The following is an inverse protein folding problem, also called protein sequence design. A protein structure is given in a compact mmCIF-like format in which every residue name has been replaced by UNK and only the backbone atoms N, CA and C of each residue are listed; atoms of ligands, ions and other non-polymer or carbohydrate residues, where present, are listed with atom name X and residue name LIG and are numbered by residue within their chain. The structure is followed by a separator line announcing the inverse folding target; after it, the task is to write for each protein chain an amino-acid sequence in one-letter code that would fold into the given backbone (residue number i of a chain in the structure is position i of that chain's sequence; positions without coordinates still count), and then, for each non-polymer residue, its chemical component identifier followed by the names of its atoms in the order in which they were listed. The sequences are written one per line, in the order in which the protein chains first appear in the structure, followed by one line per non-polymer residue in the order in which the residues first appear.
data_IF_813088617669
#
_entry.id   IF_813088617669
#
_cell.length_a   1.000
_cell.length_b   1.000
_cell.length_c   1.000
_cell.angle_alpha   90.00
_cell.angle_beta   90.00
_cell.angle_gamma   90.00
#
_symmetry.space_group_name_H-M   'P 1'
#
loop_
_entity.id
_entity.type
_entity.pdbx_description
1 polymer ?
#
# COMPACT_ATOMS: atom_id res chain seq x y z
N UNK A 1 -8.89 4.62 6.41
CA UNK A 1 -9.17 2.68 5.78
C UNK A 1 -10.22 2.51 6.88
N UNK A 2 -11.68 2.32 6.49
CA UNK A 2 -12.49 1.98 7.65
C UNK A 2 -12.60 0.12 7.66
N UNK A 3 -12.29 -0.44 9.10
CA UNK A 3 -11.89 -1.12 9.44
C UNK A 3 -13.51 -1.76 9.79
N UNK A 4 -13.59 -2.87 9.51
CA UNK A 4 -15.47 -4.02 9.41
C UNK A 4 -15.11 -4.48 11.05
N UNK A 5 -16.63 -4.06 11.63
CA UNK A 5 -16.62 -3.99 12.65
C UNK A 5 -17.89 -5.48 12.68
N UNK A 6 -18.35 -5.91 11.75
CA UNK A 6 -19.38 -6.78 11.59
C UNK A 6 -19.28 -7.83 10.49
N UNK A 7 -20.31 -9.08 10.38
CA UNK A 7 -19.85 -9.77 9.51
C UNK A 7 -18.86 -10.64 9.63
N UNK A 8 -18.68 -11.50 8.48
CA UNK A 8 -17.73 -12.22 8.23
C UNK A 8 -16.26 -11.89 7.96
N UNK A 9 -16.34 -10.81 7.93
CA UNK A 9 -14.79 -9.81 8.09
C UNK A 9 -14.55 -9.68 9.61
N UNK A 10 -15.05 -9.58 9.95
CA UNK A 10 -14.96 -8.97 11.42
C UNK A 10 -13.60 -9.71 12.62
N UNK A 11 -12.65 -9.33 12.61
CA UNK A 11 -11.60 -9.73 13.18
C UNK A 11 -10.54 -10.20 12.03
N UNK A 12 -10.98 -10.08 10.95
CA UNK A 12 -9.90 -10.32 9.66
C UNK A 12 -8.48 -9.44 9.79
N UNK A 13 -8.11 -9.56 8.76
CA UNK A 13 -6.47 -9.02 8.85
C UNK A 13 -7.22 -7.74 7.80
N UNK A 14 -6.76 -6.37 7.57
CA UNK A 14 -7.47 -5.54 6.55
C UNK A 14 -5.98 -4.80 6.23
N UNK A 15 -5.43 -5.11 5.16
CA UNK A 15 -4.25 -4.26 4.19
C UNK A 15 -4.38 -3.68 3.55
N UNK A 16 -3.33 -2.68 3.02
CA UNK A 16 -3.63 -1.58 2.33
C UNK A 16 -2.01 -1.41 1.53
N UNK A 17 -2.25 -1.22 0.59
CA UNK A 17 -0.47 -0.63 -0.34
C UNK A 17 -0.50 0.52 -0.45
N UNK A 18 1.01 1.23 -0.12
CA UNK A 18 1.28 2.54 -0.24
C UNK A 18 2.43 2.33 -1.38
N UNK A 19 2.12 2.90 -2.60
CA UNK A 19 3.24 2.65 -3.90
C UNK A 19 4.06 4.35 -3.76
N UNK A 20 5.40 4.14 -3.83
CA UNK A 20 6.33 5.79 -3.67
C UNK A 20 7.08 5.28 -3.91
N UNK A 21 8.16 5.72 -2.98
CA UNK A 21 9.86 6.33 -3.45
C UNK A 21 10.43 6.26 -1.57
N UNK A 22 11.53 5.33 -1.87
CA UNK A 22 12.22 5.12 -0.18
C UNK A 22 13.37 6.13 -0.73
N UNK A 23 13.22 7.20 0.32
CA UNK A 23 14.11 8.23 0.82
C UNK A 23 15.20 8.29 1.63
N UNK A 24 15.96 9.00 1.90
CA UNK A 24 16.86 8.58 3.75
C UNK A 24 16.10 8.69 4.64
N UNK A 25 16.04 7.57 5.09
CA UNK A 25 15.29 7.50 6.26
C UNK A 25 13.69 7.82 6.44
N UNK A 26 12.80 7.62 5.41
CA UNK A 26 11.67 7.84 5.14
C UNK A 26 11.09 7.05 4.11
N UNK A 27 10.05 7.02 4.00
CA UNK A 27 9.25 6.94 2.97
C UNK A 27 8.23 7.46 2.24
N UNK A 28 8.49 7.66 1.01
CA UNK A 28 7.59 9.10 0.28
C UNK A 28 6.29 8.40 -0.65
N UNK A 29 5.29 8.75 0.20
CA UNK A 29 3.73 7.99 -0.51
C UNK A 29 3.03 8.78 -1.47
N UNK A 30 3.58 7.79 -2.65
CA UNK A 30 3.00 9.03 -3.54
C UNK A 30 1.70 8.27 -3.98
N UNK A 31 0.90 6.89 -3.80
CA UNK A 31 -0.41 6.88 -4.10
C UNK A 31 -0.65 5.45 -3.61
N UNK A 32 -2.07 5.28 -2.74
CA UNK A 32 -2.44 4.04 -2.27
C UNK A 32 -3.76 3.41 -2.30
N UNK A 33 -3.63 2.39 -1.81
CA UNK A 33 -4.86 1.60 -2.72
C UNK A 33 -5.23 -0.20 -1.89
N UNK A 34 -5.94 0.01 -1.35
CA UNK A 34 -6.86 -1.13 -0.34
C UNK A 34 -7.05 -2.46 -1.53
N UNK A 35 -6.66 -2.41 -2.64
CA UNK A 35 -6.83 -3.46 -3.62
C UNK A 35 -5.96 -3.43 -4.19
N UNK A 36 -5.64 -4.74 -4.32
CA UNK A 36 -4.38 -5.50 -4.43
C UNK A 36 -4.09 -5.85 -5.87
N UNK A 37 -4.96 -5.80 -6.73
CA UNK A 37 -5.53 -6.21 -8.22
C UNK A 37 -5.12 -4.38 -8.89
N UNK A 38 -5.26 -3.46 -7.97
CA UNK A 38 -4.78 -2.04 -8.40
C UNK A 38 -3.59 -2.21 -8.91
N UNK A 39 -2.81 -2.87 -7.60
CA UNK A 39 -1.02 -2.16 -7.15
C UNK A 39 -0.29 -2.03 -8.57
N UNK A 40 -0.67 -3.04 -9.16
CA UNK A 40 0.55 -2.86 -10.62
C UNK A 40 0.07 -2.23 -11.71
N UNK A 41 -1.31 -1.68 -11.74
CA UNK A 41 -1.62 -0.76 -12.79
C UNK A 41 -0.88 1.07 -12.28
N UNK A 42 -1.18 0.43 -10.61
CA UNK A 42 -0.48 1.75 -10.00
C UNK A 42 0.98 1.99 -9.78
N UNK A 43 1.60 1.05 -10.19
CA UNK A 43 2.84 0.85 -10.36
C UNK A 43 3.53 1.15 -11.28
N UNK A 44 2.73 1.28 -12.69
CA UNK A 44 3.01 1.57 -13.82
C UNK A 44 2.50 2.84 -14.22
N UNK A 45 1.59 3.53 -13.50
CA UNK A 45 1.52 4.62 -13.59
C UNK A 45 2.33 5.74 -12.95
N UNK A 46 3.23 5.20 -11.73
CA UNK A 46 4.11 6.13 -10.83
C UNK A 46 5.04 6.16 -11.38
N UNK A 47 5.75 4.53 -12.52
CA UNK A 47 6.67 4.49 -13.41
C UNK A 47 6.87 5.53 -14.37
N UNK A 48 5.85 5.35 -14.91
CA UNK A 48 5.63 6.19 -16.05
C UNK A 48 5.52 8.07 -16.17
N UNK A 49 5.28 8.28 -14.64
CA UNK A 49 5.25 9.88 -14.15
C UNK A 49 6.29 10.13 -13.78
N UNK A 50 6.99 9.33 -12.83
CA UNK A 50 8.34 9.80 -12.32
C UNK A 50 9.56 9.33 -12.90
N UNK A 51 9.68 8.21 -13.94
CA UNK A 51 10.51 8.09 -14.54
C UNK A 51 11.31 7.23 -13.82
N UNK A 52 11.02 6.30 -12.57
CA UNK A 52 11.55 5.40 -11.26
C UNK A 52 10.62 4.56 -10.92
N UNK A 53 11.32 3.21 -11.00
CA UNK A 53 10.24 2.25 -10.83
C UNK A 53 10.22 1.99 -9.26
N UNK A 54 8.60 2.70 -8.74
CA UNK A 54 8.40 2.52 -7.17
C UNK A 54 8.51 1.39 -6.25
N UNK A 55 8.64 1.87 -5.20
CA UNK A 55 9.07 0.85 -3.97
C UNK A 55 6.79 0.67 -3.88
N UNK A 56 6.83 -0.68 -3.27
CA UNK A 56 5.60 -1.24 -3.25
C UNK A 56 5.34 -1.37 -1.42
N UNK A 57 4.86 -0.94 -0.32
CA UNK A 57 4.84 -1.64 1.23
C UNK A 57 3.68 -1.85 1.44
N UNK A 58 3.29 -3.17 1.68
CA UNK A 58 1.88 -3.90 2.22
C UNK A 58 1.97 -3.23 3.71
N UNK A 59 0.76 -2.44 4.41
CA UNK A 59 0.69 -2.51 5.74
C UNK A 59 -0.62 -3.16 6.06
N UNK A 60 -0.23 -3.29 7.20
CA UNK A 60 -1.48 -4.19 7.62
C UNK A 60 -2.53 -2.66 8.75
N UNK A 61 -3.38 -2.67 8.27
CA UNK A 61 -4.30 -1.44 8.38
C UNK A 61 -4.55 -1.49 9.97
N UNK A 62 -5.02 -1.93 10.78
CA UNK A 62 -4.92 -1.79 12.01
C UNK A 62 -4.49 -1.62 13.22
N UNK A 63 -2.94 -2.04 12.57
CA UNK A 63 -1.52 -1.89 13.17
C UNK A 63 -1.00 -0.99 12.53
N UNK A 64 -0.97 -0.72 11.41
CA UNK A 64 -0.29 0.32 10.86
C UNK A 64 1.39 -0.15 10.25
N UNK A 65 0.90 -1.49 10.67
CA UNK A 65 2.45 -2.24 10.44
C UNK A 65 2.58 -2.32 9.32
N UNK A 66 4.09 -2.23 8.68
CA UNK A 66 4.58 -3.17 7.75
C UNK A 66 4.85 -4.11 7.35
N UNK A 67 4.06 -4.61 6.55
CA UNK A 67 4.09 -6.51 6.65
C UNK A 67 5.41 -6.26 5.28
N UNK A 68 5.51 -5.96 4.33
CA UNK A 68 6.95 -6.37 3.46
C UNK A 68 6.92 -5.34 2.19
N UNK A 69 8.14 -4.78 2.06
CA UNK A 69 8.15 -4.00 0.84
C UNK A 69 9.24 -4.63 0.08
N UNK A 70 8.60 -4.28 -0.88
CA UNK A 70 8.92 -4.89 -2.68
C UNK A 70 10.25 -3.66 -3.96
#
# INVERSE_FOLDING_TARGET
MKVLKSGKNAGCAVYYFQIGFQCDGYFNNVVETANENSVENLVKEVEKEYGEIPVVRKIRANSQKVVWVK
#
